data_IF_216300232695
#
_entry.id   IF_216300232695
#
_cell.length_a   1.000
_cell.length_b   1.000
_cell.length_c   1.000
_cell.angle_alpha   90.00
_cell.angle_beta   90.00
_cell.angle_gamma   90.00
#
_symmetry.space_group_name_H-M   'P 1'
#
loop_
_entity.id
_entity.type
_entity.pdbx_description
1 polymer ?
#
# COMPACT_ATOMS: atom_id res chain seq x y z
N UNK A 1 7.06 -8.56 19.63
CA UNK A 1 5.59 -8.48 18.89
C UNK A 1 5.32 -7.21 17.58
N UNK A 2 5.41 -7.76 16.51
CA UNK A 2 5.27 -6.43 15.82
C UNK A 2 4.19 -7.00 15.08
N UNK A 3 3.33 -5.63 15.63
CA UNK A 3 2.30 -5.36 15.14
C UNK A 3 1.33 -5.11 13.55
N UNK A 4 0.61 -6.03 13.56
CA UNK A 4 0.23 -5.77 12.12
C UNK A 4 0.10 -4.68 11.54
N UNK A 5 1.21 -4.04 10.49
CA UNK A 5 1.39 -2.56 9.77
C UNK A 5 0.22 -2.69 8.72
N UNK A 6 -0.99 -2.21 9.22
CA UNK A 6 -2.05 -1.77 8.60
C UNK A 6 -1.94 -0.58 7.69
N UNK A 7 -1.95 0.00 6.45
CA UNK A 7 -2.58 1.35 5.91
C UNK A 7 -3.62 1.22 5.41
N UNK A 8 -3.84 2.36 5.45
CA UNK A 8 -5.34 2.77 4.50
C UNK A 8 -4.98 3.40 3.35
N UNK A 9 -4.78 2.69 2.22
CA UNK A 9 -4.59 3.18 1.03
C UNK A 9 -6.06 3.42 0.12
N UNK A 10 -7.00 3.34 0.21
CA UNK A 10 -7.87 4.45 -0.16
C UNK A 10 -9.31 4.48 1.12
N UNK A 11 -10.18 5.32 0.31
CA UNK A 11 -11.25 6.02 1.61
C UNK A 11 -11.65 4.24 2.57
N UNK A 12 -11.60 3.46 1.60
CA UNK A 12 -12.57 2.54 1.93
C UNK A 12 -11.55 1.04 1.86
N UNK A 13 -10.95 0.96 1.60
CA UNK A 13 -9.53 -0.40 2.02
C UNK A 13 -8.50 0.36 2.75
N UNK A 14 -8.41 -1.09 3.41
CA UNK A 14 -7.53 -1.01 4.12
C UNK A 14 -6.14 -2.23 4.04
N UNK A 15 -4.99 -2.23 3.70
CA UNK A 15 -4.39 -3.27 3.31
C UNK A 15 -2.70 -3.72 4.31
N UNK A 16 -2.64 -4.95 4.68
CA UNK A 16 -1.73 -5.38 5.08
C UNK A 16 -0.36 -5.02 4.79
N UNK A 17 0.51 -4.32 5.15
CA UNK A 17 2.19 -3.73 4.39
C UNK A 17 2.81 -5.00 4.05
N UNK A 18 2.90 -6.00 5.28
CA UNK A 18 3.72 -7.20 5.28
C UNK A 18 3.63 -8.50 4.23
N UNK A 19 2.14 -7.81 3.38
CA UNK A 19 1.92 -8.85 2.50
C UNK A 19 1.82 -7.93 0.91
N UNK A 20 2.48 -6.72 0.78
CA UNK A 20 2.46 -5.93 0.07
C UNK A 20 3.88 -6.68 -1.19
N UNK A 21 3.53 -7.31 -2.42
CA UNK A 21 4.78 -7.56 -2.96
C UNK A 21 5.44 -6.81 -4.25
N UNK A 22 4.75 -5.77 -4.69
CA UNK A 22 5.25 -4.77 -5.78
C UNK A 22 4.38 -3.44 -5.16
N UNK A 23 5.06 -2.60 -5.27
CA UNK A 23 4.33 -0.91 -5.66
C UNK A 23 4.75 -0.43 -6.80
N UNK A 24 3.71 -0.16 -7.83
CA UNK A 24 3.84 0.69 -8.82
C UNK A 24 3.62 1.72 -9.17
N UNK A 25 4.54 2.83 -9.58
CA UNK A 25 4.48 4.07 -9.62
C UNK A 25 4.00 4.56 -11.07
N UNK A 26 2.71 5.62 -11.15
CA UNK A 26 2.58 5.72 -12.46
C UNK A 26 0.80 6.80 -12.17
N UNK A 27 0.62 7.23 -13.43
CA UNK A 27 -0.29 7.73 -13.14
C UNK A 27 -1.54 6.33 -12.87
N UNK A 28 -2.01 6.74 -11.60
CA UNK A 28 -3.13 5.24 -10.97
C UNK A 28 -1.64 4.54 -10.35
N UNK A 29 -1.48 5.32 -9.87
CA UNK A 29 -0.22 3.98 -8.57
C UNK A 29 -0.89 3.25 -7.95
N UNK A 30 -0.40 1.81 -7.75
CA UNK A 30 -1.07 0.68 -6.98
C UNK A 30 0.01 -0.29 -6.54
N UNK A 31 -0.55 -1.15 -5.80
CA UNK A 31 0.10 -1.62 -5.10
C UNK A 31 -0.21 -3.62 -5.29
N UNK A 32 0.52 -4.53 -5.21
CA UNK A 32 0.28 -5.70 -5.33
C UNK A 32 0.56 -6.72 -4.49
N UNK A 33 -0.25 -7.25 -3.80
CA UNK A 33 -0.64 -7.97 -2.34
C UNK A 33 0.13 -9.43 -2.95
N UNK A 34 0.54 -10.31 -2.07
CA UNK A 34 0.76 -11.61 -2.56
C UNK A 34 0.26 -12.88 -3.22
N UNK A 35 -1.26 -12.67 -2.66
CA UNK A 35 -1.90 -13.16 -3.87
C UNK A 35 -2.09 -12.62 -4.96
N UNK A 36 -1.48 -11.88 -5.71
CA UNK A 36 -1.92 -11.36 -6.73
C UNK A 36 -2.64 -10.24 -6.97
N UNK A 37 -3.61 -9.76 -6.16
CA UNK A 37 -4.72 -8.83 -5.67
C UNK A 37 -4.10 -7.25 -5.91
N UNK A 38 -4.63 -6.26 -6.63
CA UNK A 38 -4.25 -5.06 -7.43
C UNK A 38 -5.08 -4.27 -6.58
N UNK A 39 -4.25 -3.14 -5.72
CA UNK A 39 -5.40 -2.49 -4.84
C UNK A 39 -4.64 -0.78 -5.05
N UNK A 40 -5.17 0.12 -5.56
CA UNK A 40 -5.15 1.31 -6.19
C UNK A 40 -4.70 2.30 -5.08
N UNK A 41 -3.97 2.78 -5.13
CA UNK A 41 -3.68 4.28 -4.01
C UNK A 41 -4.54 5.28 -4.36
N UNK A 42 -4.99 6.32 -3.18
CA UNK A 42 -5.41 7.31 -3.57
C UNK A 42 -4.39 8.57 -3.77
N UNK A 43 -4.38 9.22 -4.74
CA UNK A 43 -3.83 10.24 -5.07
C UNK A 43 -2.97 10.71 -3.66
N UNK A 44 -3.79 11.10 -2.77
CA UNK A 44 -3.70 11.72 -1.60
C UNK A 44 -2.99 11.07 -0.14
N UNK A 45 -2.94 9.90 -0.78
CA UNK A 45 -1.88 8.80 0.19
C UNK A 45 -0.82 8.33 -0.37
N UNK A 46 -0.38 8.35 -1.73
CA UNK A 46 0.50 8.13 -2.54
C UNK A 46 1.67 8.26 -1.96
N UNK A 47 2.06 9.75 -1.24
CA UNK A 47 3.10 10.22 -0.30
C UNK A 47 3.31 9.80 0.76
N UNK A 48 2.04 9.45 1.40
CA UNK A 48 2.20 8.77 3.30
C UNK A 48 2.41 7.58 2.97
N UNK A 49 1.90 6.59 2.04
CA UNK A 49 2.05 5.10 1.72
C UNK A 49 3.58 5.34 1.18
N UNK A 50 4.57 5.71 0.65
CA UNK A 50 5.67 5.62 -0.13
C UNK A 50 6.83 5.99 1.30
N UNK A 51 5.93 6.93 2.22
CA UNK A 51 6.55 7.28 3.10
C UNK A 51 7.04 6.00 4.05
N UNK A 52 5.52 5.58 4.25
CA UNK A 52 6.02 4.27 5.41
C UNK A 52 6.49 3.04 4.64
N UNK A 53 6.14 2.91 3.20
CA UNK A 53 6.71 1.83 2.90
C UNK A 53 8.40 1.95 2.76
N UNK A 54 8.70 3.20 2.67
CA UNK A 54 10.66 3.05 2.70
C UNK A 54 11.10 2.90 4.16
N UNK A 55 10.08 2.85 5.02
CA UNK A 55 10.81 3.25 6.51
C UNK A 55 10.31 1.18 6.83
N UNK A 56 9.77 0.53 5.79
CA UNK A 56 10.46 -0.54 6.07
C UNK A 56 10.68 -1.63 5.63
#
# INVERSE_FOLDING_TARGET
>A
MNGTSFFRIHQSHLVNMNRISKYIKGDGAYVVMDDGTQITISRNKKEAFMETFRKL
#
